data_IF_383110295564
#
_entry.id   IF_383110295564
#
_cell.length_a   1.000
_cell.length_b   1.000
_cell.length_c   1.000
_cell.angle_alpha   90.00
_cell.angle_beta   90.00
_cell.angle_gamma   90.00
#
_symmetry.space_group_name_H-M   'P 1'
#
loop_
_entity.id
_entity.type
_entity.pdbx_description
1 polymer ?
#
# COMPACT_ATOMS: atom_id res chain seq x y z
N UNK A 1 -11.45 -23.51 23.84
CA UNK A 1 -10.11 -23.14 24.26
C UNK A 1 -9.91 -22.96 22.67
N UNK A 2 -9.85 -20.98 21.98
CA UNK A 2 -9.49 -20.51 20.73
C UNK A 2 -7.76 -21.02 20.54
N UNK A 3 -7.65 -21.45 20.04
CA UNK A 3 -6.15 -21.93 19.11
C UNK A 3 -5.89 -20.10 18.52
N UNK A 4 -4.50 -20.42 19.58
CA UNK A 4 -3.46 -18.96 19.26
C UNK A 4 -3.04 -18.90 18.09
N UNK A 5 -3.02 -20.23 17.52
CA UNK A 5 -2.24 -20.59 16.12
C UNK A 5 -3.50 -19.68 15.16
N UNK A 6 -4.71 -19.36 15.51
CA UNK A 6 -5.42 -19.18 14.11
C UNK A 6 -5.69 -17.62 13.92
N UNK A 7 -4.85 -16.87 15.35
CA UNK A 7 -5.63 -15.53 14.90
C UNK A 7 -5.03 -14.73 14.05
N UNK A 8 -5.29 -14.17 13.47
CA UNK A 8 -4.62 -13.05 12.83
C UNK A 8 -4.45 -11.63 13.65
N UNK A 9 -3.30 -11.56 13.17
CA UNK A 9 -2.75 -9.99 13.90
C UNK A 9 -2.56 -8.85 13.10
N UNK A 10 -3.14 -7.72 13.68
CA UNK A 10 -3.06 -6.50 12.72
C UNK A 10 -2.28 -5.17 12.77
N UNK A 11 -2.45 -4.32 12.33
CA UNK A 11 -1.34 -3.43 12.10
C UNK A 11 -2.65 -2.26 12.30
N UNK A 12 -2.26 -1.01 13.18
CA UNK A 12 -3.17 0.26 13.55
C UNK A 12 -2.23 1.49 13.46
N UNK A 13 -2.48 2.70 12.83
CA UNK A 13 -1.24 3.96 12.74
C UNK A 13 -1.07 4.58 11.43
N UNK A 14 -0.82 5.51 11.89
CA UNK A 14 -0.50 6.37 10.37
C UNK A 14 -0.10 5.69 8.91
N UNK A 15 0.96 4.86 9.56
CA UNK A 15 1.86 4.13 8.50
C UNK A 15 2.42 2.87 8.70
N UNK A 16 1.70 1.07 7.96
CA UNK A 16 2.02 0.23 8.43
C UNK A 16 2.86 -1.25 7.42
N UNK A 17 3.33 -0.20 7.20
CA UNK A 17 4.54 -0.56 5.77
C UNK A 17 5.35 -1.65 5.98
N UNK A 18 6.05 -1.71 7.73
CA UNK A 18 6.93 -1.82 7.95
C UNK A 18 6.21 -3.40 8.88
N UNK A 19 4.88 -3.49 9.27
CA UNK A 19 4.06 -4.57 10.18
C UNK A 19 4.84 -6.05 9.53
N UNK A 20 4.79 -6.65 10.12
CA UNK A 20 5.14 -8.01 9.40
C UNK A 20 3.84 -9.29 10.63
N UNK A 21 3.16 -9.74 10.13
CA UNK A 21 2.26 -10.87 11.10
C UNK A 21 2.94 -11.46 11.67
N UNK A 22 2.24 -12.29 12.67
CA UNK A 22 3.24 -12.88 13.79
C UNK A 22 3.99 -14.36 13.65
N UNK A 23 3.15 -14.70 11.78
CA UNK A 23 3.52 -15.84 11.10
C UNK A 23 3.72 -15.49 10.05
N UNK A 24 4.42 -16.21 9.12
CA UNK A 24 4.50 -15.78 7.35
C UNK A 24 3.59 -16.09 6.60
N UNK A 25 2.66 -17.35 7.36
CA UNK A 25 1.61 -17.57 6.11
C UNK A 25 0.32 -17.05 6.39
N UNK A 26 0.36 -16.11 7.31
CA UNK A 26 -0.70 -14.85 7.59
C UNK A 26 -0.48 -14.09 6.75
N UNK A 27 -1.55 -13.17 6.51
CA UNK A 27 -1.76 -12.04 6.00
C UNK A 27 -1.27 -10.70 6.62
N UNK A 28 -0.90 -9.78 5.32
CA UNK A 28 -0.53 -8.48 6.01
C UNK A 28 -1.77 -7.65 6.00
N UNK A 29 -2.45 -7.33 7.26
CA UNK A 29 -3.70 -6.36 7.21
C UNK A 29 -3.35 -5.35 8.07
N UNK A 30 -4.12 -4.37 7.66
CA UNK A 30 -3.94 -2.94 8.75
C UNK A 30 -5.30 -2.16 8.45
N UNK A 31 -5.87 -2.77 9.67
CA UNK A 31 -7.20 -2.66 9.91
C UNK A 31 -7.65 -0.98 10.87
N UNK A 32 -6.77 -0.09 10.88
CA UNK A 32 -6.67 1.40 11.38
C UNK A 32 -5.87 2.10 9.71
N UNK A 33 -5.76 2.31 8.98
CA UNK A 33 -4.97 3.35 8.49
C UNK A 33 -5.88 5.25 9.01
N UNK A 34 -5.50 5.57 9.93
CA UNK A 34 -5.85 6.74 10.57
C UNK A 34 -6.01 7.98 9.40
N UNK A 35 -6.87 8.20 9.05
CA UNK A 35 -7.44 9.53 7.92
C UNK A 35 -7.38 10.94 8.62
N UNK A 36 -7.43 11.12 9.66
CA UNK A 36 -6.49 12.40 10.34
C UNK A 36 -6.73 11.98 12.24
N UNK A 37 -7.15 12.72 13.11
CA UNK A 37 -7.02 12.34 14.07
C UNK A 37 -8.85 13.11 15.11
N UNK A 38 -9.14 12.28 15.90
CA UNK A 38 -10.05 13.20 16.75
C UNK A 38 -9.73 14.46 17.43
N UNK A 39 -10.88 15.32 17.30
CA UNK A 39 -10.88 16.79 17.70
C UNK A 39 -10.88 16.70 18.74
N UNK A 40 -9.92 17.33 20.29
CA UNK A 40 -10.30 16.89 21.94
C UNK A 40 -11.43 18.43 21.93
N UNK A 41 -11.92 18.48 22.66
CA UNK A 41 -12.66 20.35 23.25
C UNK A 41 -11.55 20.93 23.55
N UNK A 42 -11.82 22.28 23.05
CA UNK A 42 -10.74 23.53 22.95
C UNK A 42 -9.38 23.06 22.25
N UNK A 43 -9.27 21.56 21.49
CA UNK A 43 -7.99 21.74 20.84
C UNK A 43 -7.99 22.00 19.49
N UNK A 44 -6.53 21.71 18.80
CA UNK A 44 -7.21 22.02 16.72
C UNK A 44 -7.68 20.74 16.70
N UNK A 45 -8.07 21.11 15.10
CA UNK A 45 -8.80 20.49 14.03
C UNK A 45 -7.34 19.69 13.40
N UNK A 46 -7.09 18.50 13.41
CA UNK A 46 -5.99 17.73 13.00
C UNK A 46 -6.33 16.98 11.73
N UNK A 47 -5.65 17.96 10.77
CA UNK A 47 -5.64 17.16 9.13
C UNK A 47 -4.31 16.50 8.30
N UNK A 48 -5.02 15.58 7.83
CA UNK A 48 -4.07 14.28 6.96
C UNK A 48 -4.21 14.80 6.04
N UNK A 49 -3.91 14.75 4.82
CA UNK A 49 -3.34 15.16 3.47
C UNK A 49 -3.80 13.88 2.65
N UNK A 50 -4.47 14.14 1.35
CA UNK A 50 -5.25 12.97 0.79
C UNK A 50 -3.90 12.05 0.35
N UNK A 51 -2.56 13.04 -0.51
CA UNK A 51 -1.64 12.68 -0.87
C UNK A 51 -0.52 11.64 0.22
N UNK A 52 -0.89 12.07 1.43
CA UNK A 52 -0.28 10.93 2.22
C UNK A 52 -1.09 9.82 2.56
N UNK A 53 -2.14 9.92 2.55
CA UNK A 53 -2.80 8.69 2.56
C UNK A 53 -2.58 7.81 1.73
N UNK A 54 -2.74 8.30 0.43
CA UNK A 54 -2.42 7.43 -0.75
C UNK A 54 -0.86 7.42 -0.83
N UNK A 55 0.25 7.71 -0.59
CA UNK A 55 1.32 7.73 -0.07
C UNK A 55 1.38 6.62 0.82
N UNK A 56 1.13 6.11 1.88
CA UNK A 56 0.80 5.67 2.82
C UNK A 56 0.62 4.40 2.33
N UNK A 57 -0.94 3.55 1.80
CA UNK A 57 -1.42 2.99 1.05
C UNK A 57 -0.57 1.90 0.21
N UNK A 58 -0.13 2.87 -0.62
CA UNK A 58 0.88 2.07 -2.05
C UNK A 58 1.84 2.12 -1.30
N UNK A 59 2.69 2.20 -0.35
CA UNK A 59 3.74 1.54 0.42
C UNK A 59 3.33 0.35 1.14
N UNK A 60 2.12 0.04 1.76
CA UNK A 60 1.28 -0.65 2.23
C UNK A 60 1.72 -1.91 1.34
N UNK A 61 0.66 -1.78 0.27
CA UNK A 61 0.93 -2.88 -0.50
C UNK A 61 1.94 -3.15 -1.83
N UNK A 62 2.91 -2.24 -1.74
CA UNK A 62 4.55 -2.76 -2.58
C UNK A 62 4.64 -3.13 -1.41
N UNK A 63 4.90 -3.76 0.06
CA UNK A 63 5.35 -4.15 0.95
C UNK A 63 4.55 -5.26 1.55
N UNK A 64 3.76 -6.10 0.50
CA UNK A 64 3.09 -6.97 0.56
C UNK A 64 1.53 -7.10 1.52
N UNK A 65 0.95 -5.79 1.54
CA UNK A 65 -0.25 -5.62 2.49
C UNK A 65 -1.41 -5.92 1.43
N UNK A 66 -2.19 -6.80 2.08
CA UNK A 66 -3.27 -7.49 1.44
C UNK A 66 -4.81 -6.53 1.74
N UNK A 67 -4.73 -6.17 2.71
CA UNK A 67 -6.14 -5.56 3.22
C UNK A 67 -5.50 -3.91 4.58
N UNK A 68 -6.85 -3.02 3.60
CA UNK A 68 -6.62 -1.40 4.31
C UNK A 68 -7.70 -1.42 4.89
N UNK A 69 -7.87 -0.96 5.80
CA UNK A 69 -9.55 0.02 6.20
C UNK A 69 -9.32 1.29 6.53
N UNK A 70 -10.08 2.05 6.33
CA UNK A 70 -9.75 3.84 6.58
C UNK A 70 -10.35 3.99 7.76
N UNK A 71 -9.59 4.53 8.88
CA UNK A 71 -10.37 4.94 9.88
C UNK A 71 -9.99 6.64 10.28
N UNK A 72 -11.11 6.77 10.32
CA UNK A 72 -12.93 6.93 9.74
C UNK A 72 -12.96 7.08 8.00
N UNK A 73 -13.60 6.52 7.86
CA UNK A 73 -14.74 6.98 6.31
C UNK A 73 -16.13 7.91 6.97
N UNK A 74 -16.07 9.32 6.31
CA UNK A 74 -16.93 9.71 6.60
C UNK A 74 -17.21 10.52 4.99
N UNK A 75 -18.67 11.85 5.15
CA UNK A 75 -19.05 12.01 4.20
C UNK A 75 -18.11 12.06 3.16
N UNK A 76 -18.33 12.87 1.81
CA UNK A 76 -17.53 13.20 0.87
C UNK A 76 -17.11 14.32 1.34
N UNK A 77 -15.73 14.24 1.20
CA UNK A 77 -14.73 15.36 0.93
C UNK A 77 -13.40 15.81 0.33
N UNK A 78 -13.40 16.92 -0.38
CA UNK A 78 -12.53 17.05 -1.73
C UNK A 78 -11.12 17.20 -0.89
N UNK A 79 -10.14 17.40 -1.86
CA UNK A 79 -9.97 16.11 -2.51
C UNK A 79 -9.77 14.84 -2.03
N UNK A 80 -9.73 14.66 -0.64
CA UNK A 80 -9.44 13.16 -0.27
C UNK A 80 -10.19 11.84 -0.54
N UNK A 81 -11.64 11.82 -0.89
CA UNK A 81 -12.52 11.19 -1.45
C UNK A 81 -12.15 10.65 -3.14
N UNK A 82 -12.00 11.99 -4.01
CA UNK A 82 -11.68 11.60 -5.40
C UNK A 82 -10.12 10.92 -5.52
N UNK A 83 -9.47 11.20 -5.08
CA UNK A 83 -7.75 10.98 -4.65
C UNK A 83 -7.82 9.87 -4.57
N UNK A 84 -8.70 9.43 -3.06
CA UNK A 84 -8.20 7.71 -2.76
C UNK A 84 -9.20 6.97 -3.80
N UNK A 85 -10.05 7.76 -4.49
CA UNK A 85 -11.07 6.97 -5.11
C UNK A 85 -10.22 6.29 -6.40
N UNK A 86 -9.50 7.19 -6.82
CA UNK A 86 -8.80 6.87 -8.00
C UNK A 86 -7.33 6.40 -7.80
N UNK A 87 -6.79 6.33 -6.82
CA UNK A 87 -5.63 5.23 -5.92
C UNK A 87 -6.27 3.29 -5.93
N UNK A 88 -7.90 3.66 -5.58
CA UNK A 88 -8.64 2.37 -5.45
C UNK A 88 -8.74 1.50 -7.17
N UNK A 89 -8.85 2.70 -7.61
CA UNK A 89 -9.25 2.23 -9.56
C UNK A 89 -7.79 1.50 -9.87
N UNK A 90 -6.47 2.34 -9.62
CA UNK A 90 -5.01 1.98 -10.11
C UNK A 90 -4.91 0.50 -9.15
N UNK A 91 -5.18 0.66 -8.29
CA UNK A 91 -4.86 -0.95 -7.41
C UNK A 91 -6.02 -1.80 -8.08
N UNK A 92 -7.03 -1.64 -8.17
CA UNK A 92 -7.98 -2.50 -8.77
C UNK A 92 -7.57 -3.09 -10.27
N UNK A 93 -6.73 -1.92 -10.82
CA UNK A 93 -5.96 -2.60 -12.51
C UNK A 93 -4.87 -3.42 -12.23
N UNK A 94 -4.24 -3.60 -11.16
CA UNK A 94 -2.86 -4.44 -10.91
C UNK A 94 -3.05 -5.53 -10.68
N UNK A 95 -4.84 -5.48 -9.89
CA UNK A 95 -5.36 -6.44 -8.98
C UNK A 95 -4.37 -8.46 -9.84
N UNK A 96 -4.81 -8.24 -10.61
CA UNK A 96 -4.18 -9.34 -11.44
C UNK A 96 -2.92 -10.32 -10.98
N UNK A 97 -1.59 -9.21 -10.91
CA UNK A 97 -0.29 -9.12 -10.85
C UNK A 97 -0.26 -8.81 -9.00
N UNK A 98 -0.59 -8.47 -8.31
CA UNK A 98 -0.63 -8.32 -6.66
C UNK A 98 -0.82 -9.59 -6.31
N UNK A 99 -2.23 -10.36 -6.89
CA UNK A 99 -2.44 -11.81 -5.97
C UNK A 99 -2.17 -12.74 -7.16
N UNK A 100 -1.42 -12.75 -7.67
CA UNK A 100 -0.75 -14.18 -8.58
C UNK A 100 0.30 -14.96 -8.09
N UNK A 101 0.97 -13.58 -7.12
CA UNK A 101 2.82 -13.44 -7.38
C UNK A 101 3.56 -14.38 -6.25
N UNK A 102 4.22 -15.55 -6.42
CA UNK A 102 4.96 -16.27 -5.71
C UNK A 102 5.72 -15.42 -4.24
N UNK A 103 4.95 -15.61 -3.66
CA UNK A 103 5.70 -15.25 -2.09
C UNK A 103 7.64 -15.53 -2.27
N UNK A 104 7.96 -16.73 -2.85
CA UNK A 104 9.56 -16.99 -2.51
C UNK A 104 10.19 -16.45 -3.69
N UNK A 105 9.72 -15.84 -4.64
CA UNK A 105 10.45 -15.46 -5.77
C UNK A 105 10.16 -14.15 -5.61
N UNK A 106 9.22 -13.23 -4.86
CA UNK A 106 9.38 -11.81 -4.13
C UNK A 106 10.44 -11.42 -3.42
N UNK A 107 10.99 -12.69 -2.69
CA UNK A 107 12.16 -12.96 -1.77
C UNK A 107 13.49 -12.36 -2.72
N UNK A 108 13.56 -13.30 -3.59
CA UNK A 108 14.73 -13.64 -4.19
C UNK A 108 14.74 -12.11 -5.25
N UNK A 109 13.86 -11.77 -5.40
CA UNK A 109 13.98 -10.04 -6.50
C UNK A 109 14.36 -9.08 -5.11
N UNK A 110 13.84 -9.48 -3.94
CA UNK A 110 14.05 -8.06 -2.98
C UNK A 110 15.67 -8.36 -2.68
N UNK A 111 16.53 -9.70 -2.37
CA UNK A 111 17.88 -10.20 -2.59
C UNK A 111 18.76 -9.19 -3.78
N UNK A 112 18.15 -9.45 -4.54
CA UNK A 112 18.65 -8.90 -5.99
C UNK A 112 18.71 -7.64 -6.57
N UNK A 113 17.93 -6.89 -4.94
CA UNK A 113 17.43 -5.42 -5.09
C UNK A 113 16.40 -4.79 -6.36
N UNK A 114 15.90 -5.97 -6.94
CA UNK A 114 14.21 -5.73 -7.87
C UNK A 114 13.26 -5.22 -6.72
N UNK A 115 12.60 -4.10 -6.85
CA UNK A 115 11.61 -3.49 -6.46
C UNK A 115 10.10 -3.93 -6.74
N UNK A 116 10.27 -5.22 -7.37
CA UNK A 116 9.27 -5.94 -8.50
C UNK A 116 9.38 -7.24 -8.17
N UNK A 117 7.70 -8.02 -8.13
CA UNK A 117 7.31 -9.31 -7.97
C UNK A 117 7.33 -10.04 -8.88
N UNK A 118 8.03 -11.21 -9.28
CA UNK A 118 8.17 -11.79 -10.45
C UNK A 118 7.30 -13.03 -10.60
N UNK A 119 7.14 -13.51 -11.73
CA UNK A 119 5.92 -14.34 -12.41
C UNK A 119 6.75 -15.07 -13.79
N UNK A 120 6.77 -15.82 -13.90
CA UNK A 120 7.82 -17.03 -14.23
C UNK A 120 7.61 -17.10 -15.56
N UNK A 121 6.17 -16.48 -16.81
CA UNK A 121 5.53 -16.62 -17.71
C UNK A 121 5.32 -15.54 -18.25
N UNK A 122 5.68 -14.24 -18.06
CA UNK A 122 5.02 -13.32 -18.38
C UNK A 122 6.55 -12.31 -17.74
N UNK A 123 7.13 -11.95 -18.27
CA UNK A 123 7.59 -10.37 -17.33
C UNK A 123 6.72 -8.95 -17.04
N UNK A 124 5.76 -9.17 -16.84
CA UNK A 124 4.52 -8.19 -16.66
C UNK A 124 4.71 -7.59 -15.06
N UNK A 125 5.54 -7.12 -14.66
CA UNK A 125 5.70 -6.97 -12.81
C UNK A 125 4.87 -5.70 -12.99
N UNK A 126 4.30 -5.52 -11.48
CA UNK A 126 3.24 -4.44 -11.16
C UNK A 126 4.65 -3.26 -10.26
N UNK A 127 4.72 -2.38 -11.05
CA UNK A 127 5.70 -1.07 -10.43
C UNK A 127 4.79 -0.45 -10.33
N UNK A 128 5.18 0.53 -8.81
CA UNK A 128 5.39 1.71 -7.78
C UNK A 128 5.85 2.76 -7.92
N UNK A 129 5.81 3.66 -8.61
CA UNK A 129 6.46 4.59 -8.61
C UNK A 129 6.19 6.10 -7.99
N UNK A 130 6.49 6.33 -6.49
CA UNK A 130 6.19 6.81 -5.53
C UNK A 130 7.26 8.38 -6.24
N UNK A 131 6.54 9.40 -5.94
CA UNK A 131 7.65 10.62 -5.55
C UNK A 131 7.98 10.60 -3.98
N UNK A 132 9.33 10.82 -3.99
CA UNK A 132 10.30 10.89 -2.33
C UNK A 132 9.72 12.07 -1.87
N UNK A 133 8.25 11.43 -0.98
CA UNK A 133 7.81 12.93 -0.37
C UNK A 133 8.60 13.49 0.77
N UNK A 134 9.62 13.27 1.13
CA UNK A 134 10.94 13.81 1.94
C UNK A 134 11.85 15.14 1.18
N UNK A 135 11.63 14.52 -0.34
CA UNK A 135 12.38 15.84 -1.05
C UNK A 135 11.54 16.39 -2.10
N UNK A 136 11.72 17.96 -2.06
CA UNK A 136 10.86 18.73 -2.62
C UNK A 136 11.46 18.91 -4.24
N UNK A 137 11.95 18.21 -4.91
CA UNK A 137 12.46 17.40 -5.90
C UNK A 137 11.64 16.49 -6.71
N UNK A 138 11.37 16.40 -8.34
CA UNK A 138 11.02 15.56 -8.95
C UNK A 138 11.96 14.60 -9.62
N UNK A 139 11.57 12.93 -9.35
CA UNK A 139 12.61 12.41 -10.15
C UNK A 139 12.06 11.43 -11.22
N UNK A 140 12.89 11.58 -12.28
CA UNK A 140 12.06 11.18 -12.90
C UNK A 140 12.79 9.73 -12.88
N UNK A 141 11.66 8.60 -13.40
CA UNK A 141 12.45 7.28 -13.70
C UNK A 141 12.11 6.27 -14.93
N UNK A 142 12.91 5.80 -15.20
CA UNK A 142 13.27 5.19 -16.41
C UNK A 142 12.72 3.69 -16.54
N UNK A 143 11.69 3.22 -16.34
CA UNK A 143 11.16 1.73 -16.49
C UNK A 143 11.74 0.83 -17.58
N UNK A 144 12.39 0.31 -17.82
CA UNK A 144 13.36 0.25 -18.72
C UNK A 144 12.22 -1.48 -19.50
N UNK A 145 11.15 -1.06 -19.68
CA UNK A 145 10.53 -2.09 -20.52
C UNK A 145 9.25 -2.93 -19.63
N UNK A 146 10.34 -3.40 -18.09
CA UNK A 146 10.03 -4.10 -17.21
C UNK A 146 8.33 -4.47 -16.23
N UNK A 147 7.73 -2.92 -16.25
CA UNK A 147 6.64 -2.88 -15.97
C UNK A 147 5.83 -3.29 -16.57
N UNK A 148 4.20 -3.69 -16.48
CA UNK A 148 3.34 -4.13 -17.26
C UNK A 148 2.30 -2.59 -17.42
N UNK A 149 1.97 -2.78 -18.45
CA UNK A 149 1.08 -1.43 -19.60
C UNK A 149 0.01 -1.38 -18.62
N UNK A 150 -0.77 -2.52 -17.94
CA UNK A 150 -1.94 -2.73 -16.65
C UNK A 150 -1.76 -2.33 -15.47
N UNK A 151 -0.46 -2.49 -14.95
CA UNK A 151 -0.26 -2.01 -13.45
C UNK A 151 0.99 -1.34 -13.27
N UNK A 152 0.57 0.16 -13.32
CA UNK A 152 1.72 1.00 -12.95
C UNK A 152 0.78 2.12 -12.24
N UNK A 153 1.50 1.85 -10.89
CA UNK A 153 0.44 2.77 -9.76
C UNK A 153 1.64 4.04 -9.78
N UNK A 154 1.21 5.37 -10.07
CA UNK A 154 1.80 7.18 -9.80
C UNK A 154 1.30 7.43 -9.08
N UNK A 155 1.92 8.02 -7.97
CA UNK A 155 1.10 9.05 -7.24
C UNK A 155 1.96 10.34 -6.86
#
# INVERSE_FOLDING_TARGET
>A
MIEEGSLIDTCNAFYCENFTPNKNYKPKIWTENWTGWYTAFGGTNPYRPAEDIAFSIARFIQNRGSFVNYYMVGLLNEPKWGHLRDLHKAIKQCKPTLVSVDPNLAEIAKFLGLTTTVDTEAIQLACFFHSNYKSSQSSSYKANGLCSSSCQMRL
#
